data_IF_473723353395
#
_entry.id   IF_473723353395
#
_cell.length_a   1.000
_cell.length_b   1.000
_cell.length_c   1.000
_cell.angle_alpha   90.00
_cell.angle_beta   90.00
_cell.angle_gamma   90.00
#
_symmetry.space_group_name_H-M   'P 1'
#
loop_
_entity.id
_entity.type
_entity.pdbx_description
1 polymer ?
#
# COMPACT_ATOMS: atom_id res chain seq x y z
N UNK A 1 -5.99 -25.63 -11.14
CA UNK A 1 -6.43 -24.36 -10.45
C UNK A 1 -5.25 -23.00 -10.91
N UNK A 2 -5.89 -22.38 -10.95
CA UNK A 2 -4.85 -20.79 -11.08
C UNK A 2 -3.83 -21.09 -10.14
N UNK A 3 -2.47 -21.62 -10.15
CA UNK A 3 -1.91 -21.65 -8.74
C UNK A 3 -1.84 -19.60 -8.25
N UNK A 4 -1.88 -19.70 -7.27
CA UNK A 4 -1.78 -17.99 -6.84
C UNK A 4 -0.33 -17.87 -6.51
N UNK A 5 0.31 -17.21 -7.63
CA UNK A 5 1.67 -16.58 -8.12
C UNK A 5 1.17 -14.99 -7.66
N UNK A 6 2.40 -14.29 -6.83
CA UNK A 6 1.96 -12.96 -6.90
C UNK A 6 3.17 -12.73 -8.02
N UNK A 7 2.48 -11.17 -9.16
CA UNK A 7 3.72 -10.79 -9.91
C UNK A 7 4.12 -9.48 -9.23
N UNK A 8 5.02 -9.78 -9.32
CA UNK A 8 6.22 -8.70 -8.35
C UNK A 8 6.23 -7.39 -9.67
N UNK A 9 5.98 -7.19 -10.75
CA UNK A 9 6.10 -6.41 -11.69
C UNK A 9 4.92 -5.92 -11.49
N UNK A 10 3.66 -6.96 -11.52
CA UNK A 10 2.40 -5.96 -11.93
C UNK A 10 2.23 -5.51 -10.29
N UNK A 11 2.34 -5.76 -9.42
CA UNK A 11 2.31 -4.92 -8.05
C UNK A 11 3.10 -3.81 -8.06
N UNK A 12 4.51 -3.91 -8.82
CA UNK A 12 5.22 -2.45 -8.37
C UNK A 12 5.04 -1.55 -9.75
N UNK A 13 4.13 -1.81 -10.33
CA UNK A 13 3.61 -0.62 -11.38
C UNK A 13 1.97 -0.37 -10.93
N UNK A 14 1.40 -1.20 -10.23
CA UNK A 14 0.14 -0.61 -9.45
C UNK A 14 1.04 0.55 -8.26
N UNK A 15 1.91 -0.03 -7.14
CA UNK A 15 2.17 1.05 -6.40
C UNK A 15 2.65 2.04 -7.17
N UNK A 16 3.74 2.29 -7.95
CA UNK A 16 3.74 3.51 -8.52
C UNK A 16 2.90 4.26 -8.61
N UNK A 17 1.69 3.54 -9.59
CA UNK A 17 0.68 4.55 -9.95
C UNK A 17 0.01 4.92 -8.56
N UNK A 18 -0.04 4.24 -7.56
CA UNK A 18 -0.90 4.29 -6.18
C UNK A 18 -0.05 6.20 -5.78
N UNK A 19 1.25 5.83 -5.42
CA UNK A 19 2.15 7.04 -4.56
C UNK A 19 2.25 8.07 -5.72
N UNK A 20 2.22 7.90 -7.14
CA UNK A 20 2.04 9.33 -7.72
C UNK A 20 0.52 9.99 -7.83
N UNK A 21 -0.53 9.01 -7.75
CA UNK A 21 -1.62 9.86 -7.55
C UNK A 21 -1.81 10.47 -6.27
N UNK A 22 -1.41 9.64 -5.21
CA UNK A 22 -1.02 10.50 -3.49
C UNK A 22 -0.40 11.54 -3.36
N UNK A 23 0.66 11.40 -4.51
CA UNK A 23 1.63 12.86 -3.93
C UNK A 23 0.82 13.62 -5.28
N UNK A 24 0.11 13.77 -5.65
CA UNK A 24 -0.69 14.66 -6.55
C UNK A 24 -2.14 15.19 -5.38
N UNK A 25 -2.64 14.29 -4.81
CA UNK A 25 -4.10 14.15 -4.04
C UNK A 25 -3.58 15.27 -2.38
N UNK A 26 -2.49 14.58 -1.90
CA UNK A 26 -2.10 15.22 -0.24
C UNK A 26 -1.94 16.55 -0.03
N UNK A 27 -1.15 17.13 -1.35
CA UNK A 27 -0.96 18.37 -1.50
C UNK A 27 -2.22 19.35 -1.92
N UNK A 28 -2.69 19.06 -2.58
CA UNK A 28 -4.48 19.56 -3.14
C UNK A 28 -4.97 19.89 -1.99
N UNK A 29 -5.41 18.45 -1.19
CA UNK A 29 -6.19 18.75 0.22
C UNK A 29 -5.58 19.01 1.64
N UNK A 30 -4.53 19.83 1.61
CA UNK A 30 -3.90 20.31 2.81
C UNK A 30 -4.78 21.75 3.37
N UNK A 31 -4.84 21.53 4.76
CA UNK A 31 -5.35 22.85 5.31
C UNK A 31 -5.32 24.20 4.99
N UNK A 32 -3.83 24.32 4.16
CA UNK A 32 -3.40 25.73 3.83
C UNK A 32 -3.88 26.11 2.65
N UNK A 33 -4.39 25.12 1.38
CA UNK A 33 -5.60 25.38 0.98
C UNK A 33 -6.87 25.40 0.96
N UNK A 34 -7.42 25.03 1.90
CA UNK A 34 -8.77 25.28 2.40
C UNK A 34 -9.01 26.48 3.20
N UNK A 35 -7.66 26.95 3.98
CA UNK A 35 -7.81 28.34 4.56
C UNK A 35 -7.74 29.25 3.42
N UNK A 36 -7.05 29.12 2.52
CA UNK A 36 -6.78 30.01 1.68
C UNK A 36 -8.69 29.91 0.49
N UNK A 37 -9.30 28.87 0.90
CA UNK A 37 -10.89 29.51 0.00
C UNK A 37 -11.45 29.73 1.16
N UNK A 38 -11.17 29.84 2.25
CA UNK A 38 -12.18 30.49 3.39
C UNK A 38 -11.70 32.12 3.75
N UNK A 39 -10.78 32.23 3.80
CA UNK A 39 -9.95 33.76 3.73
C UNK A 39 -10.63 34.41 2.16
N UNK A 40 -10.72 33.79 1.24
CA UNK A 40 -11.33 34.33 0.20
C UNK A 40 -12.89 34.50 -0.30
N UNK A 41 -13.90 33.33 0.69
CA UNK A 41 -15.01 33.90 1.64
C UNK A 41 -15.70 35.46 2.52
N UNK A 42 -14.29 35.46 2.88
CA UNK A 42 -14.37 37.00 4.03
C UNK A 42 -14.99 38.12 3.22
N UNK A 43 -14.54 37.89 1.51
CA UNK A 43 -14.80 39.15 0.80
C UNK A 43 -16.33 39.55 1.06
N UNK A 44 -17.67 38.68 1.29
CA UNK A 44 -18.76 38.90 1.36
C UNK A 44 -19.66 39.61 1.96
N UNK A 45 -18.76 39.89 3.75
CA UNK A 45 -19.23 40.46 4.50
C UNK A 45 -20.37 39.83 5.57
N UNK A 46 -21.71 40.88 6.21
CA UNK A 46 -22.28 40.27 6.93
C UNK A 46 -23.46 39.32 6.72
N UNK A 47 -23.78 39.75 5.48
CA UNK A 47 -24.97 39.46 4.65
C UNK A 47 -24.72 38.10 3.71
N UNK A 48 -23.33 37.56 3.47
CA UNK A 48 -23.11 36.26 3.24
C UNK A 48 -22.21 35.53 4.31
N UNK A 49 -22.12 35.86 5.68
CA UNK A 49 -21.61 35.51 6.68
C UNK A 49 -22.24 33.94 6.84
N UNK A 50 -23.31 33.15 6.87
CA UNK A 50 -23.98 32.38 6.58
C UNK A 50 -23.18 31.12 5.74
N UNK A 51 -22.66 31.95 4.50
CA UNK A 51 -22.06 30.82 3.71
C UNK A 51 -20.84 30.57 3.97
N UNK A 52 -20.25 31.34 4.51
CA UNK A 52 -19.06 31.35 5.06
C UNK A 52 -18.93 30.09 6.16
N UNK A 53 -19.74 30.04 7.21
CA UNK A 53 -19.77 29.40 8.09
C UNK A 53 -20.48 27.74 7.80
N UNK A 54 -21.07 27.90 6.58
CA UNK A 54 -21.59 26.24 6.21
C UNK A 54 -20.37 26.49 5.36
N UNK A 55 -19.99 26.75 4.57
CA UNK A 55 -18.74 26.04 3.48
C UNK A 55 -17.26 25.56 4.77
N UNK A 56 -16.83 26.60 5.85
CA UNK A 56 -16.36 26.19 6.75
C UNK A 56 -16.89 24.69 7.27
N UNK A 57 -18.10 24.49 7.32
CA UNK A 57 -18.65 23.21 8.38
C UNK A 57 -18.15 22.50 7.46
N UNK A 58 -19.12 22.31 6.31
CA UNK A 58 -18.55 21.69 4.98
C UNK A 58 -16.92 20.91 5.03
N UNK A 59 -15.88 22.11 5.17
CA UNK A 59 -14.65 21.70 4.94
C UNK A 59 -13.72 20.67 5.98
N UNK A 60 -14.53 21.08 7.15
CA UNK A 60 -14.23 20.30 8.56
C UNK A 60 -14.61 19.19 8.35
N UNK A 61 -15.94 19.04 7.94
CA UNK A 61 -16.47 17.50 8.39
C UNK A 61 -16.25 16.95 7.13
N UNK A 62 -15.56 17.37 5.86
CA UNK A 62 -14.81 16.61 4.66
C UNK A 62 -13.75 16.15 5.07
N UNK A 63 -12.42 17.18 5.84
CA UNK A 63 -11.32 16.77 5.99
C UNK A 63 -11.32 15.54 6.99
N UNK A 64 -11.75 15.34 8.05
CA UNK A 64 -11.93 13.85 8.69
C UNK A 64 -11.69 13.11 7.72
N UNK A 65 -12.51 12.86 6.46
CA UNK A 65 -12.94 11.38 5.53
C UNK A 65 -11.51 12.02 4.36
N UNK A 66 -11.21 13.21 4.23
CA UNK A 66 -9.73 12.83 3.60
C UNK A 66 -8.99 12.55 3.56
N UNK A 67 -8.64 12.76 5.14
CA UNK A 67 -7.32 12.43 6.19
C UNK A 67 -7.57 10.93 6.20
N UNK A 68 -9.02 10.15 6.31
CA UNK A 68 -8.79 8.45 6.64
C UNK A 68 -8.67 8.33 5.09
N UNK A 69 -9.17 8.68 4.50
CA UNK A 69 -8.56 8.51 2.83
C UNK A 69 -7.28 7.70 2.65
N UNK A 70 -6.39 9.28 2.78
CA UNK A 70 -5.06 9.79 3.13
C UNK A 70 -4.30 8.65 3.88
N UNK A 71 -4.93 8.30 5.13
CA UNK A 71 -3.77 7.10 6.02
C UNK A 71 -4.40 5.34 5.26
N UNK A 72 -5.83 5.61 4.96
CA UNK A 72 -5.71 4.06 4.47
C UNK A 72 -4.77 3.86 2.72
N UNK A 73 -4.62 4.65 2.28
CA UNK A 73 -4.28 4.46 1.08
C UNK A 73 -2.69 4.27 1.59
N UNK A 74 -1.94 5.22 1.95
CA UNK A 74 -0.49 5.06 2.42
C UNK A 74 -0.23 4.23 3.46
N UNK A 75 -0.69 3.50 4.43
CA UNK A 75 -1.30 2.23 4.93
C UNK A 75 -1.12 1.00 4.09
N UNK A 76 -2.26 1.22 2.62
CA UNK A 76 -1.97 -0.09 2.00
C UNK A 76 -0.69 -0.25 0.98
N UNK A 77 -0.36 0.93 0.61
CA UNK A 77 1.16 0.99 -0.23
C UNK A 77 2.58 0.54 0.92
N UNK A 78 2.31 0.97 1.57
CA UNK A 78 2.97 0.33 3.30
C UNK A 78 2.96 -1.39 3.02
N UNK A 79 1.48 -1.23 3.58
CA UNK A 79 1.48 -3.20 3.64
C UNK A 79 1.87 -4.22 2.25
N UNK A 80 1.09 -3.57 1.05
CA UNK A 80 1.69 -4.56 -0.01
C UNK A 80 3.12 -4.50 -0.44
N UNK A 81 3.87 -3.12 -0.26
CA UNK A 81 5.25 -3.31 -0.40
C UNK A 81 5.74 -4.32 0.47
N UNK A 82 5.45 -4.79 1.73
CA UNK A 82 5.96 -5.18 2.58
C UNK A 82 5.49 -6.66 2.19
N UNK A 83 4.25 -7.16 2.07
CA UNK A 83 3.92 -8.71 2.01
C UNK A 83 4.78 -9.08 0.64
N UNK A 84 4.92 -7.74 -0.29
CA UNK A 84 5.44 -8.54 -1.47
C UNK A 84 6.82 -8.82 -1.14
N UNK A 85 8.03 -7.78 -0.15
CA UNK A 85 9.15 -8.01 -0.08
C UNK A 85 9.13 -9.45 1.06
N UNK A 86 8.48 -9.37 1.71
CA UNK A 86 8.35 -10.62 2.36
C UNK A 86 8.40 -12.53 1.62
N UNK A 87 7.55 -11.60 0.64
CA UNK A 87 7.29 -13.40 -0.02
C UNK A 87 8.28 -13.66 -1.57
N UNK A 88 9.39 -12.11 -1.66
CA UNK A 88 10.21 -12.85 -2.01
C UNK A 88 11.61 -12.75 -1.41
N UNK A 89 11.54 -12.63 -0.47
CA UNK A 89 12.69 -13.15 0.54
C UNK A 89 12.25 -14.92 1.10
N UNK A 90 11.25 -14.94 1.01
CA UNK A 90 11.20 -16.69 1.95
C UNK A 90 11.12 -17.53 0.60
N UNK A 91 10.99 -16.83 -0.67
CA UNK A 91 10.98 -17.52 -1.83
C UNK A 91 12.85 -18.05 -1.93
N UNK A 92 13.52 -16.88 -1.94
CA UNK A 92 14.89 -17.44 -1.78
C UNK A 92 15.25 -17.83 -0.65
N UNK A 93 14.93 -17.71 0.70
CA UNK A 93 15.27 -18.63 1.85
C UNK A 93 14.98 -20.03 1.34
N UNK A 94 13.62 -20.49 1.02
CA UNK A 94 13.50 -21.41 0.79
C UNK A 94 13.69 -22.32 0.08
N UNK A 95 14.46 -21.73 -1.40
CA UNK A 95 15.32 -22.43 -2.58
C UNK A 95 16.64 -22.48 -2.15
N UNK A 96 17.08 -21.47 -1.34
CA UNK A 96 18.53 -21.86 -0.23
C UNK A 96 18.64 -22.86 0.39
N UNK A 97 17.69 -23.30 1.43
CA UNK A 97 17.22 -24.26 2.11
C UNK A 97 17.34 -25.40 1.47
N UNK A 98 16.27 -26.11 0.23
CA UNK A 98 16.49 -27.09 -1.04
C UNK A 98 17.64 -27.08 -1.36
N UNK A 99 18.48 -25.99 -1.67
CA UNK A 99 20.14 -26.17 -2.29
C UNK A 99 20.76 -26.73 -1.49
N UNK A 100 20.09 -26.40 0.29
CA UNK A 100 21.66 -26.90 1.31
C UNK A 100 21.37 -28.28 1.49
N UNK A 101 19.91 -28.43 1.47
CA UNK A 101 19.49 -30.13 1.61
C UNK A 101 19.86 -30.87 0.52
N UNK A 102 20.08 -30.73 -0.73
CA UNK A 102 20.25 -31.11 -2.19
C UNK A 102 21.96 -31.45 -1.19
N UNK A 103 23.02 -30.77 -1.18
CA UNK A 103 23.68 -31.05 -1.03
C UNK A 103 24.22 -32.12 0.03
N UNK A 104 23.34 -32.15 1.77
CA UNK A 104 23.60 -32.49 2.86
C UNK A 104 23.01 -34.20 1.95
N UNK A 105 21.76 -34.78 1.49
CA UNK A 105 21.70 -35.78 1.29
C UNK A 105 22.09 -36.35 -0.06
N UNK A 106 23.23 -35.53 -0.84
CA UNK A 106 24.15 -36.14 -1.54
C UNK A 106 24.54 -37.07 -0.93
N UNK A 107 25.58 -36.42 0.40
CA UNK A 107 26.21 -37.02 0.95
C UNK A 107 26.10 -38.15 1.95
N UNK A 108 25.31 -38.30 2.29
CA UNK A 108 24.13 -39.01 3.53
C UNK A 108 23.05 -39.92 2.83
N UNK A 109 22.87 -39.56 1.95
CA UNK A 109 21.93 -40.69 1.02
C UNK A 109 20.21 -40.37 1.90
N UNK A 110 19.99 -39.30 2.74
CA UNK A 110 18.78 -39.28 3.34
C UNK A 110 18.07 -38.18 2.40
N UNK A 111 17.00 -38.59 1.70
CA UNK A 111 15.86 -37.81 1.00
C UNK A 111 14.67 -37.44 1.78
N UNK A 112 14.50 -37.36 3.00
CA UNK A 112 13.64 -37.14 4.26
C UNK A 112 13.27 -35.81 3.62
N UNK A 113 13.62 -34.91 3.83
CA UNK A 113 13.55 -33.71 3.42
C UNK A 113 12.67 -33.52 2.48
N UNK A 114 13.12 -34.07 1.18
CA UNK A 114 12.18 -34.01 0.20
C UNK A 114 11.15 -34.28 -0.07
N UNK A 115 11.05 -36.05 0.59
CA UNK A 115 9.72 -36.70 1.07
C UNK A 115 8.85 -35.89 1.71
N UNK A 116 9.11 -34.67 2.32
CA UNK A 116 8.11 -33.89 3.62
C UNK A 116 7.99 -32.47 2.35
N UNK A 117 8.61 -31.94 2.17
CA UNK A 117 9.30 -30.81 1.79
C UNK A 117 8.78 -30.21 -0.14
N UNK A 118 8.99 -31.23 -0.63
CA UNK A 118 9.56 -31.18 -1.80
C UNK A 118 8.22 -31.91 -3.05
N UNK A 119 8.60 -31.81 -3.99
CA UNK A 119 7.70 -31.57 -5.07
C UNK A 119 6.99 -33.33 -5.23
N UNK A 120 6.14 -33.53 -4.97
CA UNK A 120 4.94 -35.14 -4.81
C UNK A 120 5.38 -35.68 -5.52
N UNK A 121 4.80 -34.82 -7.10
CA UNK A 121 4.62 -35.23 -8.48
C UNK A 121 2.45 -35.51 -8.28
N UNK A 122 1.99 -35.38 -9.48
CA UNK A 122 0.84 -35.78 -9.50
C UNK A 122 0.60 -36.83 -10.40
#
# INVERSE_FOLDING_TARGET
MAEWQINPGGVKTVLTAVIGAESEVLPTVSAENVAGVLSALAWGGEWTACVGSAVQGLVTDQQASVDTICQTISAGVTGVSNATLAYEAGQTAMAASFQSEMMASAEDGDFSFFDQYGYQGA
#
